data_IF_958329945127
#
_entry.id   IF_958329945127
#
_cell.length_a   1.000
_cell.length_b   1.000
_cell.length_c   1.000
_cell.angle_alpha   90.00
_cell.angle_beta   90.00
_cell.angle_gamma   90.00
#
_symmetry.space_group_name_H-M   'P 1'
#
loop_
_entity.id
_entity.type
_entity.pdbx_description
1 polymer ?
#
# COMPACT_ATOMS: atom_id res chain seq x y z
N UNK A 1 -9.18 25.78 -8.85
CA UNK A 1 -7.75 24.52 -8.62
C UNK A 1 -7.25 24.27 -9.79
N UNK A 2 -6.32 23.20 -9.85
CA UNK A 2 -5.87 22.24 -10.97
C UNK A 2 -6.21 20.89 -10.61
N UNK A 3 -7.19 20.19 -11.15
CA UNK A 3 -7.26 18.39 -10.84
C UNK A 3 -6.95 17.36 -12.28
N UNK A 4 -7.00 16.25 -12.51
CA UNK A 4 -6.76 15.27 -12.76
C UNK A 4 -8.85 15.35 -12.99
N UNK A 5 -9.18 15.01 -14.06
CA UNK A 5 -10.48 14.76 -14.59
C UNK A 5 -10.65 13.39 -15.13
N UNK A 6 -11.63 12.62 -14.71
CA UNK A 6 -12.26 11.33 -15.11
C UNK A 6 -13.25 11.46 -15.90
N UNK A 7 -13.96 11.44 -17.03
CA UNK A 7 -15.26 11.75 -17.84
C UNK A 7 -16.16 10.39 -17.80
N UNK A 8 -14.95 9.28 -18.11
CA UNK A 8 -15.76 7.79 -18.61
C UNK A 8 -14.53 7.02 -18.66
N UNK A 9 -14.66 5.90 -17.93
CA UNK A 9 -13.61 4.61 -18.11
C UNK A 9 -12.72 4.92 -19.20
N UNK A 10 -11.51 4.83 -18.34
CA UNK A 10 -9.94 5.43 -19.72
C UNK A 10 -8.67 4.97 -19.07
N UNK A 11 -7.91 4.86 -20.19
CA UNK A 11 -6.21 4.61 -19.65
C UNK A 11 -6.10 6.15 -19.12
N UNK A 12 -4.60 6.12 -18.21
CA UNK A 12 -4.47 7.81 -17.94
C UNK A 12 -3.66 8.52 -18.94
N UNK A 13 -3.89 8.17 -19.85
CA UNK A 13 -3.19 9.00 -21.05
C UNK A 13 -4.52 10.39 -21.51
N UNK A 14 -5.96 9.61 -21.29
CA UNK A 14 -7.35 10.05 -21.95
C UNK A 14 -7.56 11.06 -20.31
N UNK A 15 -7.62 10.66 -19.30
CA UNK A 15 -7.76 12.20 -18.27
C UNK A 15 -7.47 13.22 -18.73
N UNK A 16 -8.49 14.69 -18.01
CA UNK A 16 -7.73 15.33 -18.66
C UNK A 16 -7.51 16.19 -17.57
N UNK A 17 -6.66 16.93 -17.61
CA UNK A 17 -5.81 18.16 -16.42
C UNK A 17 -6.77 19.88 -16.88
N UNK A 18 -7.60 20.00 -15.78
CA UNK A 18 -8.68 20.89 -15.81
C UNK A 18 -8.51 21.97 -14.47
N UNK A 19 -8.68 23.00 -15.05
CA UNK A 19 -9.09 24.20 -14.06
C UNK A 19 -10.58 23.51 -13.38
N UNK A 20 -11.04 23.48 -11.96
CA UNK A 20 -12.24 23.24 -11.38
C UNK A 20 -12.24 24.14 -10.56
N UNK A 21 -13.57 24.14 -9.78
CA UNK A 21 -13.74 24.93 -8.55
C UNK A 21 -13.32 24.15 -7.64
N UNK A 22 -12.57 25.12 -6.55
CA UNK A 22 -11.80 24.42 -5.61
C UNK A 22 -13.22 24.02 -4.39
N UNK A 23 -13.28 22.65 -3.80
CA UNK A 23 -14.36 22.41 -2.82
C UNK A 23 -14.30 23.33 -1.71
N UNK A 24 -15.17 23.61 -1.17
CA UNK A 24 -15.57 23.74 0.32
C UNK A 24 -15.79 22.63 1.51
N UNK A 25 -15.14 22.66 2.32
CA UNK A 25 -15.28 21.62 3.16
C UNK A 25 -16.91 21.65 4.29
N UNK A 26 -17.40 20.28 4.00
CA UNK A 26 -18.19 19.94 4.77
C UNK A 26 -18.34 20.06 6.11
N UNK A 27 -19.44 19.87 7.43
CA UNK A 27 -19.16 19.38 8.55
C UNK A 27 -18.00 18.19 8.70
N UNK A 28 -17.43 18.73 9.77
CA UNK A 28 -16.24 16.94 9.82
C UNK A 28 -16.01 17.01 8.91
N UNK A 29 -15.06 18.29 8.15
CA UNK A 29 -14.15 17.50 6.57
C UNK A 29 -13.31 19.01 7.06
N UNK A 30 -12.03 18.61 6.41
CA UNK A 30 -11.31 19.54 6.13
C UNK A 30 -10.78 19.70 4.73
N UNK A 31 -10.67 20.79 4.18
CA UNK A 31 -9.84 21.08 2.57
C UNK A 31 -7.90 21.27 2.98
N UNK A 32 -7.83 20.13 2.24
CA UNK A 32 -5.91 20.24 2.03
C UNK A 32 -5.93 20.91 1.00
N UNK A 33 -4.85 21.79 1.60
CA UNK A 33 -3.49 22.08 -0.06
C UNK A 33 -3.12 20.97 -0.07
N UNK A 34 -2.99 20.37 -1.43
CA UNK A 34 -2.13 19.03 -1.28
C UNK A 34 -1.00 19.82 -1.75
N UNK A 35 0.16 18.70 -0.77
CA UNK A 35 1.84 19.18 -1.38
C UNK A 35 2.59 17.86 -1.79
N UNK A 36 1.88 16.99 -1.28
CA UNK A 36 2.10 15.69 -2.33
C UNK A 36 0.74 14.02 -2.42
N UNK A 37 0.52 13.85 -3.61
CA UNK A 37 -0.40 12.85 -3.56
C UNK A 37 0.22 11.49 -3.88
N UNK A 38 0.07 10.55 -2.90
CA UNK A 38 0.89 9.08 -3.07
C UNK A 38 0.24 8.04 -4.66
N UNK A 39 0.95 7.65 -5.44
CA UNK A 39 -0.01 6.71 -5.86
C UNK A 39 -0.36 5.41 -5.47
N UNK A 40 -0.83 4.50 -5.85
CA UNK A 40 -1.75 3.35 -5.48
C UNK A 40 -1.74 2.50 -6.90
N UNK A 41 -1.53 1.33 -6.74
CA UNK A 41 -1.94 0.40 -8.18
C UNK A 41 -3.39 0.54 -8.41
N UNK A 42 -4.67 0.45 -6.93
CA UNK A 42 -5.79 0.77 -7.49
C UNK A 42 -6.00 2.19 -7.88
N UNK A 43 -5.07 2.69 -7.92
CA UNK A 43 -5.77 3.96 -9.10
C UNK A 43 -5.96 3.94 -10.34
N UNK A 44 -4.99 3.17 -10.68
CA UNK A 44 -4.96 2.43 -12.03
C UNK A 44 -6.20 1.53 -12.06
N UNK A 45 -6.66 0.92 -11.58
CA UNK A 45 -7.87 -0.18 -11.70
C UNK A 45 -9.08 0.80 -11.64
N UNK A 46 -9.17 2.00 -10.61
CA UNK A 46 -10.18 2.57 -10.52
C UNK A 46 -10.47 3.70 -11.81
N UNK A 47 -10.06 4.60 -12.54
CA UNK A 47 -10.59 5.29 -13.51
C UNK A 47 -10.43 3.68 -14.79
N UNK A 48 -10.21 2.54 -14.88
CA UNK A 48 -10.74 1.87 -16.20
C UNK A 48 -11.72 0.94 -15.61
N UNK A 49 -12.41 1.44 -14.28
CA UNK A 49 -13.58 0.97 -13.93
C UNK A 49 -13.34 -0.62 -13.58
N UNK A 50 -12.19 -0.93 -13.18
CA UNK A 50 -11.76 -2.08 -12.84
C UNK A 50 -11.35 -2.52 -11.30
N UNK A 51 -11.52 -1.75 -10.45
CA UNK A 51 -11.67 -2.01 -9.02
C UNK A 51 -13.39 -1.71 -8.91
N UNK A 52 -13.38 -2.43 -7.25
CA UNK A 52 -14.52 -2.93 -6.57
C UNK A 52 -15.46 -1.36 -6.44
N UNK A 53 -14.66 -0.70 -5.72
CA UNK A 53 -15.54 0.95 -5.98
C UNK A 53 -15.51 1.42 -7.27
N UNK A 54 -16.60 1.82 -7.82
CA UNK A 54 -16.75 2.66 -9.27
C UNK A 54 -17.10 3.95 -9.18
N UNK A 55 -16.32 5.36 -9.17
CA UNK A 55 -17.09 6.56 -8.28
C UNK A 55 -17.51 7.10 -9.78
N UNK A 56 -18.84 8.07 -9.25
CA UNK A 56 -19.96 8.34 -10.18
C UNK A 56 -19.25 9.60 -11.14
N UNK A 57 -19.19 9.57 -12.43
CA UNK A 57 -18.80 10.87 -13.43
C UNK A 57 -19.02 12.31 -13.16
N UNK A 58 -18.18 13.09 -13.32
CA UNK A 58 -16.97 13.25 -13.34
C UNK A 58 -16.50 13.19 -11.94
N UNK A 59 -14.97 12.44 -12.13
CA UNK A 59 -14.02 12.47 -10.82
C UNK A 59 -12.98 12.76 -10.95
N UNK A 60 -12.28 13.16 -9.62
CA UNK A 60 -10.38 13.54 -9.76
C UNK A 60 -10.03 12.18 -9.06
N UNK A 61 -8.95 11.26 -9.64
CA UNK A 61 -8.41 10.11 -8.97
C UNK A 61 -7.10 10.15 -7.78
N UNK A 62 -6.80 9.10 -7.36
CA UNK A 62 -6.07 9.80 -6.50
C UNK A 62 -6.37 9.35 -4.75
N UNK A 63 -6.04 8.50 -4.27
CA UNK A 63 -7.03 7.97 -2.71
C UNK A 63 -5.76 8.24 -1.61
N UNK A 64 -4.93 9.10 -1.38
CA UNK A 64 -3.91 9.24 -0.34
C UNK A 64 -3.03 10.50 -0.86
N UNK A 65 -3.28 11.42 0.08
CA UNK A 65 -2.75 12.99 -0.17
C UNK A 65 -2.03 13.16 1.40
N UNK A 66 -0.78 13.91 1.07
CA UNK A 66 -0.34 15.04 2.71
C UNK A 66 -0.43 16.15 1.85
N UNK A 67 -0.25 17.18 2.68
CA UNK A 67 -0.61 18.69 3.01
C UNK A 67 -1.01 19.84 3.46
N UNK A 68 -0.95 20.81 3.74
CA UNK A 68 -1.44 21.63 4.99
C UNK A 68 -3.24 21.76 4.96
N UNK A 69 -3.53 21.82 6.16
CA UNK A 69 -4.84 22.16 6.10
C UNK A 69 -4.96 24.02 5.40
N UNK A 70 -5.82 24.25 4.75
CA UNK A 70 -6.27 25.12 4.34
C UNK A 70 -7.64 26.17 4.85
N UNK A 71 -8.88 24.94 5.31
CA UNK A 71 -9.71 25.25 5.53
C UNK A 71 -10.30 24.08 6.49
N UNK A 72 -11.34 24.33 7.20
CA UNK A 72 -11.70 23.97 8.29
C UNK A 72 -13.45 23.57 8.21
N UNK A 73 -14.35 23.12 8.13
CA UNK A 73 -15.66 23.01 8.03
C UNK A 73 -16.10 22.93 9.91
N UNK A 74 -16.98 22.97 9.83
CA UNK A 74 -17.82 23.46 10.73
C UNK A 74 -17.79 21.83 12.24
N UNK A 75 -17.37 21.96 13.74
CA UNK A 75 -17.23 20.97 14.20
C UNK A 75 -15.93 19.66 13.39
N UNK A 76 -15.04 20.40 13.01
CA UNK A 76 -13.63 19.79 12.49
C UNK A 76 -13.07 19.90 13.53
N UNK A 77 -12.33 18.45 14.49
CA UNK A 77 -11.33 18.94 15.79
C UNK A 77 -10.17 19.71 15.25
N UNK A 78 -9.55 19.75 13.69
CA UNK A 78 -8.27 19.83 12.77
C UNK A 78 -8.83 21.68 12.83
N UNK A 79 -7.18 22.38 12.31
CA UNK A 79 -7.37 24.11 12.41
C UNK A 79 -6.36 23.89 11.04
N UNK A 80 -6.53 25.11 10.27
CA UNK A 80 -6.02 25.60 9.45
C UNK A 80 -4.32 26.11 10.04
N UNK A 81 -3.28 25.66 9.07
CA UNK A 81 -1.76 25.04 8.94
C UNK A 81 -1.42 23.84 9.71
N UNK A 82 -2.19 23.28 9.97
CA UNK A 82 -1.79 21.84 10.55
C UNK A 82 -1.37 21.19 9.35
N UNK A 83 -0.11 20.22 9.55
CA UNK A 83 0.53 19.51 8.63
C UNK A 83 -0.22 17.81 8.94
N UNK A 84 -0.90 17.27 7.60
CA UNK A 84 -1.75 16.12 7.61
C UNK A 84 -1.54 15.25 6.43
N UNK A 85 -1.69 13.99 6.75
CA UNK A 85 -2.17 12.95 5.49
C UNK A 85 -3.29 12.31 5.45
N UNK A 86 -4.13 11.62 4.48
CA UNK A 86 -4.94 10.91 4.86
C UNK A 86 -5.26 10.29 3.58
N UNK A 87 -6.24 9.15 3.71
CA UNK A 87 -6.98 8.51 2.73
C UNK A 87 -8.39 9.28 2.56
N UNK A 88 -8.32 9.00 1.29
CA UNK A 88 -9.54 9.94 0.84
C UNK A 88 -10.30 8.11 -0.87
N UNK A 89 -11.37 8.60 -0.42
CA UNK A 89 -12.30 7.41 -1.78
C UNK A 89 -11.81 8.09 -3.43
N UNK A 90 -11.80 9.39 -3.38
CA UNK A 90 -11.12 10.34 -4.67
C UNK A 90 -10.40 11.46 -4.47
N UNK A 91 -9.87 12.27 -5.98
CA UNK A 91 -9.78 13.71 -5.17
C UNK A 91 -8.34 13.99 -4.93
N UNK A 92 -7.22 12.99 -4.95
CA UNK A 92 -6.31 13.32 -4.47
C UNK A 92 -5.36 13.73 -5.24
N UNK A 93 -5.70 13.64 -6.87
CA UNK A 93 -4.83 14.22 -7.96
C UNK A 93 -5.05 15.59 -8.80
N UNK A 94 -4.99 16.31 -7.28
CA UNK A 94 -5.46 17.84 -7.26
C UNK A 94 -4.83 18.54 -6.62
N UNK A 95 -4.92 19.64 -6.91
CA UNK A 95 -4.13 20.97 -5.71
C UNK A 95 -5.14 20.87 -4.42
N UNK A 96 -5.75 20.72 -4.47
CA UNK A 96 -6.84 20.73 -3.06
C UNK A 96 -7.56 19.24 -2.80
N UNK A 97 -7.91 18.36 -1.84
CA UNK A 97 -8.81 17.64 -1.63
C UNK A 97 -9.36 18.03 -0.57
N UNK A 98 -10.61 17.05 -0.19
CA UNK A 98 -11.64 17.31 1.08
C UNK A 98 -11.43 15.73 1.54
N UNK A 99 -11.22 16.05 2.85
CA UNK A 99 -10.81 14.80 3.58
C UNK A 99 -11.73 15.19 5.24
N UNK A 100 -12.78 14.18 5.19
CA UNK A 100 -13.06 13.64 6.24
C UNK A 100 -12.52 13.58 7.67
N UNK A 101 -12.57 14.21 8.63
CA UNK A 101 -11.80 14.59 9.86
C UNK A 101 -11.46 12.68 10.57
N UNK A 102 -12.28 11.60 10.11
CA UNK A 102 -12.25 10.42 10.31
C UNK A 102 -10.61 9.57 10.00
N UNK A 103 -10.82 10.17 8.29
CA UNK A 103 -9.20 9.64 7.43
C UNK A 103 -8.04 11.14 7.56
N UNK A 104 -8.54 11.53 8.45
CA UNK A 104 -6.96 12.46 8.50
C UNK A 104 -5.52 12.60 9.80
N UNK A 105 -4.77 12.18 9.37
CA UNK A 105 -3.86 11.84 10.62
C UNK A 105 -2.62 13.19 10.47
N UNK A 106 -2.33 13.95 11.58
CA UNK A 106 -0.86 15.05 11.35
C UNK A 106 0.24 13.62 11.02
N UNK A 107 0.77 14.62 10.28
CA UNK A 107 2.18 14.25 10.42
C UNK A 107 3.69 14.49 10.92
N UNK A 108 4.14 13.80 11.51
CA UNK A 108 5.59 14.50 12.25
C UNK A 108 5.82 15.37 12.05
N UNK A 109 6.68 16.46 12.39
CA UNK A 109 7.82 17.06 12.16
C UNK A 109 8.86 17.31 11.19
N UNK A 110 9.05 15.88 11.42
CA UNK A 110 10.68 14.81 11.06
C UNK A 110 10.27 14.52 9.82
N UNK A 111 9.10 14.32 8.90
CA UNK A 111 8.34 13.51 7.63
C UNK A 111 8.12 14.69 6.66
N UNK A 112 8.68 14.54 5.56
CA UNK A 112 8.26 15.17 4.57
C UNK A 112 6.51 15.09 4.14
N UNK A 113 6.20 15.90 3.10
CA UNK A 113 4.90 15.77 2.78
C UNK A 113 5.00 14.64 1.79
N UNK A 114 5.81 14.13 1.13
CA UNK A 114 5.75 12.70 0.22
C UNK A 114 6.06 11.66 1.21
N UNK A 115 6.76 11.46 2.08
CA UNK A 115 6.63 10.55 2.98
C UNK A 115 5.56 10.36 4.22
N UNK A 116 4.78 11.29 4.50
CA UNK A 116 3.48 11.64 4.58
C UNK A 116 2.42 10.87 3.95
N UNK A 117 2.32 11.35 2.75
CA UNK A 117 1.30 10.82 1.74
C UNK A 117 1.35 9.18 1.55
N UNK A 118 2.29 8.78 1.60
CA UNK A 118 3.19 7.50 1.25
C UNK A 118 2.17 6.70 2.76
N UNK A 119 1.95 6.74 3.82
CA UNK A 119 1.77 6.30 5.39
C UNK A 119 0.26 5.75 5.11
N UNK A 120 -1.00 6.06 4.24
CA UNK A 120 -2.52 6.00 4.91
C UNK A 120 -2.86 5.24 4.36
N UNK A 121 -2.56 4.28 3.19
CA UNK A 121 -2.06 3.22 3.25
C UNK A 121 -1.81 1.97 2.77
N UNK A 122 -0.22 1.76 2.90
CA UNK A 122 0.32 1.16 2.29
C UNK A 122 0.70 0.27 4.01
N UNK A 123 1.53 1.32 4.81
CA UNK A 123 1.59 1.07 6.05
C UNK A 123 0.08 0.59 7.50
N UNK A 124 -1.15 0.96 7.22
CA UNK A 124 -1.98 0.34 7.66
C UNK A 124 -2.57 -1.15 6.85
N UNK A 125 -2.46 -1.34 5.64
CA UNK A 125 -2.79 -2.92 5.15
C UNK A 125 -1.75 -3.42 5.53
N UNK A 126 -0.46 -3.55 5.74
CA UNK A 126 0.89 -4.18 5.84
C UNK A 126 0.80 -4.27 7.69
N UNK A 127 0.16 -3.54 8.13
CA UNK A 127 -0.07 -3.53 9.51
C UNK A 127 -1.48 -4.69 9.82
N UNK A 128 -2.16 -4.71 9.16
CA UNK A 128 -3.34 -5.46 9.83
C UNK A 128 -2.90 -6.72 8.58
N UNK A 129 -2.07 -6.98 8.04
CA UNK A 129 -1.22 -8.73 7.65
C UNK A 129 -0.72 -9.17 8.71
N UNK A 130 0.16 -8.26 9.21
CA UNK A 130 1.21 -8.88 10.55
C UNK A 130 0.61 -8.93 11.30
N UNK A 131 -0.59 -8.09 11.86
CA UNK A 131 -1.06 -8.57 13.50
C UNK A 131 -2.56 -8.28 13.57
N UNK A 132 -3.34 -8.44 12.49
CA UNK A 132 -4.31 -9.02 12.42
C UNK A 132 -4.84 -10.53 12.23
N UNK A 133 -4.48 -10.28 10.52
CA UNK A 133 -4.70 -11.41 10.15
C UNK A 133 -3.63 -12.69 10.31
N UNK A 134 -2.52 -12.14 10.30
CA UNK A 134 -0.77 -13.06 10.39
C UNK A 134 -1.28 -13.54 11.58
N UNK A 135 -1.25 -12.77 12.51
CA UNK A 135 -1.40 -12.76 14.29
C UNK A 135 0.03 -13.12 14.50
N UNK A 136 1.26 -12.55 14.04
CA UNK A 136 2.37 -13.03 13.88
C UNK A 136 3.28 -12.81 15.48
N UNK A 137 3.99 -13.51 15.85
CA UNK A 137 4.91 -13.60 16.76
C UNK A 137 5.97 -13.34 16.71
N UNK A 138 7.07 -12.99 17.66
CA UNK A 138 8.27 -12.88 17.30
C UNK A 138 9.08 -14.12 17.33
N UNK A 139 10.12 -14.28 16.33
CA UNK A 139 11.09 -15.25 15.92
C UNK A 139 10.21 -16.06 14.65
N UNK A 140 9.17 -15.62 14.34
CA UNK A 140 8.25 -16.44 12.99
C UNK A 140 9.35 -15.62 11.81
N UNK A 141 8.93 -16.83 10.39
CA UNK A 141 9.23 -16.49 9.60
C UNK A 141 8.05 -15.81 8.70
N UNK A 142 8.54 -14.86 7.73
CA UNK A 142 8.02 -13.90 6.90
C UNK A 142 8.64 -14.12 5.63
N UNK A 143 7.63 -14.82 4.84
CA UNK A 143 7.65 -14.21 3.16
C UNK A 143 6.65 -13.22 2.81
N UNK A 144 7.28 -12.06 2.00
CA UNK A 144 6.67 -10.75 1.46
C UNK A 144 6.91 -11.26 -0.49
N UNK A 145 5.77 -11.29 -0.70
CA UNK A 145 5.75 -10.85 -2.27
C UNK A 145 5.43 -9.66 -2.83
N UNK A 146 6.00 -9.22 -4.21
CA UNK A 146 5.84 -7.61 -4.34
C UNK A 146 7.01 -6.98 -3.59
N UNK A 147 7.61 -7.37 -2.58
CA UNK A 147 8.90 -7.10 -1.35
C UNK A 147 9.16 -5.38 -1.74
N UNK A 148 9.41 -5.24 -2.64
CA UNK A 148 10.13 -3.81 -3.34
C UNK A 148 8.86 -2.80 -3.54
N UNK A 149 7.66 -3.15 -3.39
CA UNK A 149 6.13 -2.30 -3.22
C UNK A 149 6.06 -1.35 -2.50
N UNK A 150 4.99 -0.79 -2.56
CA UNK A 150 4.72 -0.03 -1.12
C UNK A 150 4.20 -0.80 -0.18
N UNK A 151 3.72 -1.30 -0.26
CA UNK A 151 3.01 -2.61 0.89
C UNK A 151 4.22 -3.79 1.52
N UNK A 152 4.79 -3.59 0.00
CA UNK A 152 5.94 -4.87 0.47
C UNK A 152 7.31 -4.47 1.74
N UNK A 153 7.71 -2.87 1.05
CA UNK A 153 8.55 -2.50 2.13
C UNK A 153 7.97 -2.22 3.29
N UNK A 154 6.52 -1.55 3.15
CA UNK A 154 5.81 -1.31 4.83
C UNK A 154 5.99 -2.56 5.40
N UNK A 155 5.78 -4.09 5.13
CA UNK A 155 5.30 -5.21 5.74
C UNK A 155 6.94 -5.68 6.26
N UNK A 156 7.76 -5.39 5.38
CA UNK A 156 9.09 -5.87 5.74
C UNK A 156 9.90 -4.92 6.76
N UNK A 157 9.64 -3.47 6.88
CA UNK A 157 9.64 -2.83 7.99
C UNK A 157 9.18 -3.02 9.32
N UNK A 158 7.93 -3.44 9.32
CA UNK A 158 6.72 -3.79 10.59
C UNK A 158 7.50 -4.99 10.45
N UNK A 159 7.59 -5.91 9.92
CA UNK A 159 8.08 -7.59 10.49
C UNK A 159 9.50 -7.19 11.28
N UNK A 160 10.32 -6.31 10.80
CA UNK A 160 11.45 -6.00 11.62
C UNK A 160 11.40 -5.31 12.77
N UNK A 161 10.46 -4.28 12.85
CA UNK A 161 10.09 -3.91 13.93
C UNK A 161 9.43 -4.52 15.37
N UNK A 162 8.49 -5.37 14.94
CA UNK A 162 7.89 -6.55 16.17
C UNK A 162 8.75 -7.95 15.82
N UNK A 163 10.06 -8.12 15.49
CA UNK A 163 10.96 -9.73 15.47
C UNK A 163 10.56 -10.35 15.09
N UNK A 164 10.55 -10.65 13.80
CA UNK A 164 10.41 -11.63 13.20
C UNK A 164 11.74 -12.31 12.94
N UNK A 165 11.81 -13.72 12.93
CA UNK A 165 13.58 -14.56 13.02
C UNK A 165 13.78 -14.15 11.53
N UNK A 166 12.88 -14.53 10.96
CA UNK A 166 13.26 -14.50 9.37
C UNK A 166 12.70 -13.74 8.09
N UNK A 167 12.78 -12.88 7.41
CA UNK A 167 11.89 -12.02 6.70
C UNK A 167 12.60 -11.97 5.20
N UNK A 168 11.74 -12.95 4.76
CA UNK A 168 12.43 -12.77 3.10
C UNK A 168 11.03 -12.43 2.17
N UNK A 169 11.67 -11.62 0.69
CA UNK A 169 11.07 -11.22 0.35
C UNK A 169 11.61 -12.13 -1.30
N UNK A 170 10.14 -11.43 -1.98
CA UNK A 170 10.66 -11.71 -3.67
C UNK A 170 10.20 -10.55 -4.23
N UNK A 171 10.90 -10.27 -5.46
CA UNK A 171 10.81 -9.24 -6.33
C UNK A 171 10.95 -9.37 -7.89
N UNK A 172 10.53 -8.63 -8.84
CA UNK A 172 10.81 -8.55 -10.29
C UNK A 172 12.45 -7.69 -10.31
N UNK A 173 13.24 -8.73 -10.81
CA UNK A 173 14.48 -8.65 -10.67
C UNK A 173 15.95 -8.21 -9.56
N UNK A 174 16.78 -8.30 -9.60
CA UNK A 174 18.18 -8.11 -9.00
C UNK A 174 18.29 -6.72 -7.95
N UNK A 175 17.49 -5.70 -9.22
CA UNK A 175 17.54 -3.98 -8.40
C UNK A 175 16.96 -4.29 -7.34
N UNK A 176 15.40 -4.73 -7.38
CA UNK A 176 14.63 -4.79 -6.47
C UNK A 176 14.50 -5.69 -5.47
N UNK A 177 15.09 -6.76 -5.58
CA UNK A 177 15.75 -7.80 -4.85
C UNK A 177 16.46 -6.80 -3.69
N UNK A 178 17.66 -5.87 -3.72
CA UNK A 178 18.34 -5.45 -3.81
C UNK A 178 17.86 -4.12 -2.40
N UNK A 179 16.78 -3.68 -3.15
CA UNK A 179 15.91 -2.89 -2.34
C UNK A 179 14.95 -3.56 -1.10
N UNK A 180 14.77 -4.90 -1.31
CA UNK A 180 13.86 -5.48 0.05
C UNK A 180 15.45 -5.32 0.97
N UNK A 181 16.09 -5.83 0.71
CA UNK A 181 17.18 -6.16 1.90
C UNK A 181 17.92 -4.88 2.16
N UNK A 182 17.97 -3.95 1.53
CA UNK A 182 18.18 -3.15 2.05
C UNK A 182 17.39 -1.97 3.07
N UNK A 183 16.06 -2.50 2.93
CA UNK A 183 15.21 -2.34 3.93
C UNK A 183 14.58 -3.22 5.03
N UNK A 184 15.81 -4.28 5.01
CA UNK A 184 15.39 -4.88 6.15
C UNK A 184 14.82 -6.31 6.21
N UNK A 185 14.42 -6.79 4.30
CA UNK A 185 14.75 -8.29 4.51
C UNK A 185 15.81 -8.92 4.81
N UNK A 186 15.96 -10.42 4.72
CA UNK A 186 17.07 -10.88 5.34
C UNK A 186 17.80 -11.70 3.69
N UNK A 187 16.81 -11.94 3.27
CA UNK A 187 17.35 -12.29 1.72
C UNK A 187 15.53 -12.13 0.57
N UNK A 188 16.37 -11.77 -0.31
CA UNK A 188 15.10 -11.43 -1.27
C UNK A 188 15.36 -12.61 -2.71
N UNK A 189 14.63 -12.93 -3.46
CA UNK A 189 14.86 -14.05 -4.47
C UNK A 189 13.78 -13.42 -6.11
N UNK A 190 14.75 -13.42 -7.10
CA UNK A 190 13.70 -12.46 -8.19
C UNK A 190 12.68 -13.76 -9.01
N UNK A 191 11.46 -13.68 -8.77
CA UNK A 191 10.54 -14.48 -9.12
C UNK A 191 10.61 -14.35 -10.78
N UNK A 192 10.85 -13.44 -11.73
CA UNK A 192 11.29 -13.83 -12.96
C UNK A 192 12.42 -14.29 -13.66
N UNK A 193 13.01 -15.11 -12.91
CA UNK A 193 14.58 -15.81 -13.03
C UNK A 193 13.99 -17.18 -13.69
N UNK A 194 15.13 -17.12 -14.93
CA UNK A 194 14.91 -18.55 -15.82
C UNK A 194 14.90 -19.75 -14.86
N UNK A 195 13.88 -20.14 -14.03
CA UNK A 195 14.23 -22.18 -14.08
C UNK A 195 12.46 -21.58 -12.65
N UNK A 196 11.85 -22.50 -13.76
CA UNK A 196 10.57 -22.14 -12.54
C UNK A 196 10.14 -22.00 -11.42
N UNK A 197 10.89 -22.61 -10.53
CA UNK A 197 10.64 -22.88 -9.17
C UNK A 197 11.84 -22.28 -8.57
N UNK A 198 13.12 -21.98 -8.62
CA UNK A 198 14.07 -20.92 -8.24
C UNK A 198 14.04 -20.19 -6.86
N UNK A 199 13.05 -19.35 -6.62
CA UNK A 199 12.72 -19.01 -5.55
C UNK A 199 11.91 -19.63 -4.75
N UNK A 200 11.06 -20.59 -4.96
CA UNK A 200 10.09 -21.83 -4.33
C UNK A 200 11.55 -22.89 -3.66
N UNK A 201 12.37 -23.35 -4.38
CA UNK A 201 13.25 -23.37 -3.58
C UNK A 201 14.49 -23.38 -2.46
N UNK A 202 14.66 -21.67 -2.75
CA UNK A 202 15.27 -20.69 -2.09
C UNK A 202 14.81 -20.92 -0.99
N UNK A 203 13.50 -20.44 -1.10
CA UNK A 203 12.65 -20.76 0.30
C UNK A 203 13.00 -21.60 0.95
N UNK A 204 12.43 -23.12 0.62
CA UNK A 204 12.71 -24.39 1.17
C UNK A 204 14.50 -24.01 1.95
N UNK A 205 15.15 -23.79 1.33
CA UNK A 205 16.70 -23.97 1.93
C UNK A 205 16.45 -23.16 2.56
N UNK A 206 16.16 -21.76 2.93
CA UNK A 206 16.56 -20.60 3.91
C UNK A 206 15.82 -21.21 5.53
N UNK A 207 14.55 -21.41 4.88
CA UNK A 207 13.63 -22.09 6.22
C UNK A 207 14.29 -23.96 6.71
N UNK A 208 15.08 -23.88 6.26
CA UNK A 208 15.39 -25.38 6.64
C UNK A 208 14.45 -26.30 6.18
N UNK A 209 13.57 -26.40 4.83
CA UNK A 209 12.17 -27.20 4.49
C UNK A 209 11.47 -26.53 5.41
N UNK A 210 11.13 -26.03 6.35
CA UNK A 210 10.17 -25.67 7.04
C UNK A 210 8.91 -24.66 6.66
N UNK A 211 9.59 -23.87 5.58
CA UNK A 211 8.53 -23.09 4.99
C UNK A 211 8.24 -21.61 5.89
N UNK A 212 7.33 -20.79 4.79
CA UNK A 212 6.78 -19.73 6.03
C UNK A 212 5.80 -19.83 6.36
N UNK A 213 6.05 -18.71 8.27
CA UNK A 213 4.22 -18.93 8.88
C UNK A 213 3.61 -17.97 8.27
N UNK A 214 4.11 -16.95 7.86
CA UNK A 214 3.18 -16.02 7.49
C UNK A 214 3.61 -15.80 5.98
N UNK A 215 3.01 -15.79 4.64
CA UNK A 215 2.76 -15.24 3.38
C UNK A 215 2.43 -14.12 3.36
N UNK A 216 2.66 -13.16 2.84
CA UNK A 216 2.19 -12.05 2.07
C UNK A 216 1.81 -11.82 0.82
N UNK A 217 0.96 -11.81 0.28
CA UNK A 217 0.25 -11.76 -1.38
C UNK A 217 -0.12 -10.46 -2.03
N UNK A 218 0.40 -9.58 -2.44
CA UNK A 218 -0.31 -8.89 -3.27
C UNK A 218 -0.25 -9.21 -4.49
N UNK A 219 0.64 -10.15 -5.31
CA UNK A 219 0.73 -10.67 -6.59
C UNK A 219 0.23 -11.49 -7.03
N UNK A 220 -0.72 -12.73 -6.84
CA UNK A 220 -1.43 -13.48 -7.40
C UNK A 220 -1.46 -15.07 -7.90
N UNK A 221 -2.27 -15.20 -8.99
CA UNK A 221 -2.15 -15.69 -9.75
C UNK A 221 -1.26 -16.75 -9.43
N UNK A 222 0.15 -17.51 -10.28
CA UNK A 222 0.84 -18.43 -10.32
C UNK A 222 1.79 -18.28 -9.23
N UNK A 223 2.26 -17.13 -8.34
CA UNK A 223 3.18 -16.41 -7.77
C UNK A 223 2.20 -17.15 -5.93
N UNK A 224 1.11 -16.93 -6.52
CA UNK A 224 0.00 -17.16 -4.93
C UNK A 224 0.37 -18.66 -4.98
N UNK A 225 -0.41 -19.47 -6.41
CA UNK A 225 -0.31 -20.76 -6.14
C UNK A 225 1.03 -21.38 -5.51
N UNK A 226 1.93 -21.42 -5.90
CA UNK A 226 3.54 -21.41 -5.87
C UNK A 226 3.25 -21.19 -4.33
N UNK A 227 3.32 -20.40 -3.53
CA UNK A 227 3.31 -20.23 -2.49
C UNK A 227 3.12 -21.54 -1.30
N UNK A 228 2.01 -21.75 -1.31
CA UNK A 228 0.99 -22.98 -1.09
C UNK A 228 2.44 -24.15 -0.62
N UNK A 229 3.27 -24.39 -1.63
CA UNK A 229 4.60 -25.32 -1.24
C UNK A 229 5.49 -24.45 -0.28
N UNK A 230 5.67 -23.41 -0.25
CA UNK A 230 6.45 -22.96 0.79
C UNK A 230 5.48 -22.27 2.33
N UNK A 231 4.43 -22.26 2.43
CA UNK A 231 3.78 -22.54 3.29
C UNK A 231 4.10 -23.81 4.99
N UNK A 232 4.54 -22.62 5.98
CA UNK A 232 4.74 -23.60 6.77
C UNK A 232 3.39 -24.69 7.11
N UNK A 233 3.71 -25.11 8.60
CA UNK A 233 2.71 -25.99 9.27
C UNK A 233 2.15 -25.26 9.49
N UNK A 234 0.39 -24.90 9.94
CA UNK A 234 -0.09 -23.65 10.30
C UNK A 234 -0.21 -22.30 9.85
N UNK A 235 0.97 -22.38 8.84
CA UNK A 235 0.64 -20.78 8.05
C UNK A 235 -0.36 -20.18 7.75
N UNK A 236 0.17 -19.32 7.58
CA UNK A 236 -1.07 -17.67 7.05
C UNK A 236 -0.93 -17.65 5.99
N UNK A 237 -1.16 -17.83 5.13
CA UNK A 237 -1.31 -16.72 3.45
C UNK A 237 -1.93 -16.00 3.36
N UNK A 238 -1.78 -14.55 3.40
CA UNK A 238 -2.36 -13.56 3.67
C UNK A 238 -2.83 -13.06 1.69
N UNK A 239 -3.87 -12.96 1.59
CA UNK A 239 -4.39 -12.51 0.04
C UNK A 239 -4.90 -10.71 0.16
N UNK A 240 -3.83 -9.80 -0.70
CA UNK A 240 -3.89 -8.47 -0.54
C UNK A 240 -4.49 -8.12 -1.42
N UNK A 241 -4.00 -8.42 -2.49
CA UNK A 241 -4.47 -8.10 -4.36
C UNK A 241 -3.95 -9.06 -5.10
N UNK A 242 -4.15 -8.45 -6.43
CA UNK A 242 -3.75 -9.31 -7.34
C UNK A 242 -3.13 -8.64 -8.22
N UNK A 243 -1.80 -7.67 -8.27
CA UNK A 243 -1.24 -6.98 -9.10
C UNK A 243 -0.42 -7.53 -10.37
N UNK A 244 -0.24 -9.02 -10.41
CA UNK A 244 -0.24 -9.70 -11.35
C UNK A 244 -1.20 -10.05 -12.85
N UNK A 245 -2.54 -10.16 -12.47
CA UNK A 245 -3.08 -9.88 -13.49
C UNK A 245 -4.17 -11.02 -13.33
N UNK A 246 -3.74 -11.75 -12.27
CA UNK A 246 -4.84 -13.08 -12.32
C UNK A 246 -5.27 -13.21 -10.45
N UNK A 247 -6.50 -13.58 -10.55
CA UNK A 247 -6.65 -14.54 -8.94
C UNK A 247 -6.38 -15.46 -9.23
N UNK A 248 -5.65 -15.99 -8.19
CA UNK A 248 -5.35 -17.47 -8.24
C UNK A 248 -6.26 -18.27 -7.46
N UNK A 249 -6.16 -19.52 -7.89
CA UNK A 249 -6.68 -20.87 -7.57
C UNK A 249 -6.06 -21.75 -6.58
N UNK A 250 -6.69 -21.59 -5.37
CA UNK A 250 -6.02 -22.17 -4.04
C UNK A 250 -6.37 -23.59 -3.66
N UNK A 251 -5.99 -24.24 -4.53
CA UNK A 251 -6.44 -26.08 -3.62
C UNK A 251 -6.44 -26.10 -2.24
N UNK A 252 -7.52 -26.37 -2.02
CA UNK A 252 -8.29 -26.32 -0.16
C UNK A 252 -7.30 -27.68 0.44
N UNK A 253 -6.95 -28.71 -0.75
CA UNK A 253 -6.18 -30.07 0.03
C UNK A 253 -5.00 -29.59 0.71
N UNK A 254 -4.02 -28.30 0.00
CA UNK A 254 -2.92 -28.16 0.27
C UNK A 254 -2.93 -27.59 1.87
N UNK A 255 -4.00 -26.58 2.20
CA UNK A 255 -4.22 -25.89 3.15
C UNK A 255 -4.24 -26.98 4.00
N UNK A 256 -5.45 -27.83 4.21
CA UNK A 256 -5.76 -29.36 4.83
C UNK A 256 -4.36 -29.94 5.32
N UNK A 257 -3.53 -30.01 4.32
CA UNK A 257 -2.37 -31.15 4.53
C UNK A 257 -1.64 -30.14 5.45
N UNK A 258 -1.78 -28.94 5.41
CA UNK A 258 -0.41 -28.19 6.50
C UNK A 258 -0.95 -27.74 7.80
N UNK A 259 -2.70 -27.79 7.78
CA UNK A 259 -3.71 -27.35 8.99
C UNK A 259 -3.77 -25.71 8.80
N UNK A 260 -3.36 -24.91 7.24
CA UNK A 260 -2.86 -23.44 7.20
C UNK A 260 -4.50 -23.17 7.20
N UNK A 261 -4.03 -21.82 7.06
CA UNK A 261 -5.74 -20.65 6.18
C UNK A 261 -5.08 -19.73 5.24
N UNK A 262 -5.55 -19.69 4.81
CA UNK A 262 -6.10 -18.40 3.42
C UNK A 262 -6.76 -17.51 4.21
N UNK A 263 -6.28 -15.74 4.45
CA UNK A 263 -6.88 -15.09 4.72
C UNK A 263 -6.99 -13.78 3.79
N UNK A 264 -7.98 -12.74 3.68
CA UNK A 264 -8.27 -11.83 2.69
C UNK A 264 -8.20 -10.36 4.10
N UNK A 265 -6.89 -9.38 3.33
CA UNK A 265 -6.69 -8.08 3.94
C UNK A 265 -7.23 -7.43 2.66
N UNK A 266 -8.69 -6.10 3.18
CA UNK A 266 -8.98 -5.36 2.69
C UNK A 266 -8.97 -4.11 3.55
N UNK A 267 -8.03 -3.14 3.37
CA UNK A 267 -7.48 -2.19 4.54
C UNK A 267 -9.31 -1.31 4.62
N UNK A 268 -9.44 -0.74 3.11
CA UNK A 268 -10.37 0.64 2.65
C UNK A 268 -11.50 0.12 3.43
N UNK A 269 -12.30 -1.34 3.17
CA UNK A 269 -13.34 -1.87 4.17
C UNK A 269 -13.63 -2.02 5.59
N UNK A 270 -12.21 -2.45 6.43
CA UNK A 270 -11.52 -2.21 7.33
C UNK A 270 -11.93 -0.73 7.94
N UNK A 271 -11.43 0.30 7.17
CA UNK A 271 -11.62 1.28 7.82
C UNK A 271 -13.07 2.12 7.74
N UNK A 272 -13.87 1.40 7.00
CA UNK A 272 -15.37 2.00 6.81
C UNK A 272 -16.33 1.28 7.97
N UNK A 273 -15.50 -0.12 8.64
CA UNK A 273 -16.46 -0.84 9.20
C UNK A 273 -16.07 -0.98 10.67
N UNK A 274 -15.13 -0.76 11.03
CA UNK A 274 -13.78 -0.64 12.43
C UNK A 274 -13.50 0.56 12.75
N UNK A 275 -14.06 1.31 13.02
CA UNK A 275 -12.96 2.73 13.06
C UNK A 275 -11.80 2.62 14.93
N UNK A 276 -12.60 1.88 15.23
CA UNK A 276 -11.60 1.75 16.22
C UNK A 276 -10.50 0.83 16.08
N UNK A 277 -10.57 0.02 14.68
CA UNK A 277 -9.28 -0.88 14.55
C UNK A 277 -8.55 0.35 13.66
N UNK A 278 -8.80 1.15 13.10
CA UNK A 278 -8.10 2.12 12.21
C UNK A 278 -7.85 2.96 13.26
N UNK A 279 -8.19 3.57 14.62
CA UNK A 279 -7.26 4.28 15.60
C UNK A 279 -6.08 3.50 16.22
N UNK A 280 -6.71 1.84 16.58
CA UNK A 280 -5.29 1.17 17.00
C UNK A 280 -4.29 1.20 15.62
N UNK A 281 -4.39 0.91 14.65
CA UNK A 281 -3.33 0.69 13.67
C UNK A 281 -2.65 1.94 13.83
N UNK A 282 -3.07 3.32 13.39
CA UNK A 282 -2.49 4.57 13.29
C UNK A 282 -1.86 4.83 14.82
N UNK A 283 -2.13 4.43 16.16
CA UNK A 283 -1.50 4.59 17.04
C UNK A 283 -0.04 4.20 17.21
N UNK A 284 -0.46 2.97 17.24
CA UNK A 284 1.02 1.75 16.91
C UNK A 284 1.80 2.48 15.66
N UNK A 285 1.30 2.77 14.90
CA UNK A 285 2.20 2.96 13.52
C UNK A 285 2.94 4.51 13.70
N UNK A 286 2.25 5.55 14.76
CA UNK A 286 2.59 6.76 14.70
C UNK A 286 3.99 6.65 15.78
N UNK A 287 3.54 5.47 16.95
CA UNK A 287 4.69 5.41 18.22
C UNK A 287 6.00 4.30 17.03
N UNK A 288 5.85 3.94 16.18
CA UNK A 288 6.91 3.27 15.54
C UNK A 288 7.52 4.14 14.59
N UNK A 289 7.22 4.86 14.11
CA UNK A 289 7.78 6.22 13.16
C UNK A 289 8.42 7.39 14.43
N UNK A 290 7.42 7.49 15.23
CA UNK A 290 8.05 7.72 16.72
C UNK A 290 9.82 7.58 17.10
N UNK A 291 9.36 6.42 17.36
CA UNK A 291 11.01 5.61 17.80
C UNK A 291 11.73 5.49 16.22
N UNK A 292 11.75 5.98 15.17
CA UNK A 292 12.66 5.67 13.66
C UNK A 292 12.51 3.75 13.42
N UNK A 293 11.66 3.06 14.02
CA UNK A 293 11.43 1.67 13.56
C UNK A 293 10.90 1.59 12.41
N UNK A 294 10.28 2.18 11.68
CA UNK A 294 10.12 2.54 10.40
C UNK A 294 10.15 3.79 9.33
N UNK A 295 9.92 3.74 8.66
CA UNK A 295 10.09 5.25 7.29
C UNK A 295 9.49 4.92 6.20
N UNK A 296 8.20 5.61 5.78
CA UNK A 296 8.14 5.90 4.52
C UNK A 296 8.92 5.84 3.29
N UNK A 297 9.27 4.92 2.30
CA UNK A 297 9.84 4.65 1.27
C UNK A 297 9.51 5.06 0.42
N UNK A 298 9.71 6.62 0.05
CA UNK A 298 9.52 6.70 -1.34
C UNK A 298 10.45 7.25 -2.63
N UNK A 299 10.53 6.41 -3.72
CA UNK A 299 11.21 6.30 -4.98
C UNK A 299 11.36 7.31 -6.08
N UNK A 300 10.41 7.40 -6.31
CA UNK A 300 10.15 8.75 -7.35
C UNK A 300 8.73 9.86 -7.10
N UNK A 301 9.23 10.64 -7.50
CA UNK A 301 8.44 11.85 -7.41
C UNK A 301 8.20 12.65 -9.08
N UNK A 302 7.61 12.62 -9.11
CA UNK A 302 6.59 13.32 -10.72
C UNK A 302 5.79 14.80 -10.13
N UNK A 303 5.75 15.41 -11.15
CA UNK A 303 4.83 16.81 -10.92
C UNK A 303 3.51 16.15 -11.05
N UNK A 304 2.81 17.07 -10.33
CA UNK A 304 1.10 16.85 -10.41
C UNK A 304 0.53 16.07 -11.75
N UNK A 305 1.21 17.51 -13.25
CA UNK A 305 0.87 17.32 -14.33
C UNK A 305 1.44 16.11 -15.32
N UNK A 306 2.33 15.65 -14.81
CA UNK A 306 2.70 14.19 -15.29
C UNK A 306 2.04 12.88 -14.51
N UNK A 307 0.85 13.10 -13.75
CA UNK A 307 0.38 12.05 -13.01
C UNK A 307 -0.21 10.70 -13.80
N UNK A 308 -0.26 11.07 -15.87
CA UNK A 308 -0.75 9.71 -16.66
C UNK A 308 0.65 9.18 -16.92
N UNK A 309 1.84 10.00 -16.61
CA UNK A 309 3.00 8.97 -17.15
C UNK A 309 3.30 7.81 -15.85
N UNK A 310 3.21 8.43 -14.58
CA UNK A 310 3.91 8.07 -13.16
C UNK A 310 2.88 7.14 -13.10
N UNK A 311 1.48 6.98 -13.55
CA UNK A 311 0.32 5.83 -13.48
C UNK A 311 0.52 4.51 -14.15
N UNK A 312 1.04 4.71 -15.44
CA UNK A 312 1.68 3.95 -16.93
C UNK A 312 2.66 3.32 -15.67
N UNK A 313 3.99 4.16 -15.15
CA UNK A 313 5.06 3.33 -14.69
C UNK A 313 5.13 2.93 -13.54
N UNK A 314 4.38 2.76 -12.75
CA UNK A 314 3.81 2.22 -12.15
C UNK A 314 2.84 0.95 -12.56
N UNK A 315 2.50 1.06 -13.43
CA UNK A 315 0.94 -0.45 -14.05
C UNK A 315 2.18 -1.31 -14.68
N UNK A 316 3.10 -0.26 -15.64
CA UNK A 316 4.07 -1.18 -15.76
C UNK A 316 5.19 -1.92 -15.49
N UNK A 317 5.34 -1.81 -13.31
CA UNK A 317 6.13 -1.90 -12.89
C UNK A 317 7.83 -1.25 -12.86
N UNK A 318 8.08 -0.56 -13.96
CA UNK A 318 9.49 0.26 -13.50
C UNK A 318 9.71 1.25 -12.40
N UNK A 319 8.88 1.31 -11.55
CA UNK A 319 8.97 1.53 -10.13
C UNK A 319 9.04 0.88 -8.90
N UNK A 320 9.87 0.89 -7.82
CA UNK A 320 9.75 0.62 -6.75
C UNK A 320 9.10 1.67 -5.38
N UNK A 321 8.94 0.72 -4.29
CA UNK A 321 8.83 1.49 -3.36
C UNK A 321 7.46 2.73 -3.23
N UNK A 322 6.95 3.95 -2.76
CA UNK A 322 5.59 4.99 -3.16
C UNK A 322 6.57 5.66 -4.32
N UNK A 323 5.40 5.88 -5.29
CA UNK A 323 5.49 6.98 -6.00
C UNK A 323 4.84 8.08 -5.96
N UNK A 324 5.18 9.33 -5.78
CA UNK A 324 4.38 10.38 -5.53
C UNK A 324 4.18 12.01 -6.24
N UNK A 325 3.29 12.40 -6.36
CA UNK A 325 3.03 13.38 -7.08
C UNK A 325 3.14 14.67 -6.38
N UNK A 326 3.98 15.14 -7.00
CA UNK A 326 4.42 16.68 -6.00
C UNK A 326 3.60 18.15 -6.66
N UNK A 327 3.37 19.34 -6.23
CA UNK A 327 2.64 20.39 -7.12
C UNK A 327 3.69 20.83 -8.08
N UNK A 328 3.05 21.27 -9.34
CA UNK A 328 4.00 21.41 -10.89
C UNK A 328 5.19 22.57 -10.14
#
# INVERSE_FOLDING_TARGET
>A
MKAWMVKQWCEPHQMAFEDVATPEPGPAEVRVKVEAAALNFLDTLIIKGQYQFKPPFPFTPGVEVAGTIEAAGAGSRYRPGMRVCGNISTGGYATHAILGDGAVAPIPDNLSFAEGSALPIVYPTAHLCLKDAGRMQPGETVLVHAGAGGVGLAAIQLAKAWGAGKILATAGGEDKCKVCVDHGAHEAYDYNGTGADTWVEKVKAATGGKGADIIIDMVGGKIAEQSLRVLAWRGRFIVVGFAGGAIPNLPANRLLLKAASAIGVFWGETAKREPATVQAVFADLMGLLAAGKIKPVVTSTYKLSDAPQAMIDLATRKTHGKVVLVPD
#
